data_IF_335772276038
#
_entry.id   IF_335772276038
#
_cell.length_a   1.000
_cell.length_b   1.000
_cell.length_c   1.000
_cell.angle_alpha   90.00
_cell.angle_beta   90.00
_cell.angle_gamma   90.00
#
_symmetry.space_group_name_H-M   'P 1'
#
loop_
_entity.id
_entity.type
_entity.pdbx_description
1 polymer ?
#
# COMPACT_ATOMS: atom_id res chain seq x y z
N UNK A 1 25.18 -12.81 -11.85
CA UNK A 1 23.98 -13.37 -12.37
C UNK A 1 23.85 -13.72 -10.79
N UNK A 2 22.36 -12.77 -9.95
CA UNK A 2 22.00 -13.38 -8.95
C UNK A 2 21.71 -14.73 -9.13
N UNK A 3 21.38 -15.20 -7.69
CA UNK A 3 21.05 -16.71 -7.89
C UNK A 3 19.69 -16.79 -7.69
N UNK A 4 18.96 -18.07 -7.82
CA UNK A 4 17.09 -18.24 -7.71
C UNK A 4 17.09 -17.63 -6.07
N UNK A 5 17.75 -18.37 -5.11
CA UNK A 5 17.96 -17.51 -3.93
C UNK A 5 17.51 -16.42 -3.59
N UNK A 6 19.10 -15.20 -4.53
CA UNK A 6 18.93 -14.19 -4.21
C UNK A 6 17.65 -13.67 -4.38
N UNK A 7 16.87 -13.92 -5.54
CA UNK A 7 15.95 -13.60 -6.26
C UNK A 7 14.38 -13.94 -5.42
N UNK A 8 14.56 -14.94 -4.78
CA UNK A 8 13.83 -15.12 -3.46
C UNK A 8 13.46 -14.76 -2.48
N UNK A 9 15.00 -14.14 -1.69
CA UNK A 9 14.92 -12.99 -0.60
C UNK A 9 14.87 -11.76 -0.90
N UNK A 10 15.02 -11.08 -2.25
CA UNK A 10 14.94 -9.96 -2.77
C UNK A 10 13.01 -9.69 -3.07
N UNK A 11 12.60 -10.65 -3.16
CA UNK A 11 10.77 -10.60 -3.26
C UNK A 11 10.65 -10.84 -1.64
N UNK A 12 11.02 -11.37 -1.06
CA UNK A 12 10.34 -11.68 0.30
C UNK A 12 10.97 -10.15 1.08
N UNK A 13 11.88 -9.75 0.59
CA UNK A 13 11.95 -8.20 1.24
C UNK A 13 11.11 -7.01 0.61
N UNK A 14 10.87 -7.24 -0.72
CA UNK A 14 10.06 -6.50 -1.74
C UNK A 14 8.00 -6.62 -0.71
N UNK A 15 8.04 -7.84 -0.53
CA UNK A 15 6.51 -7.67 0.37
C UNK A 15 6.13 -7.25 1.69
N UNK A 16 7.69 -7.07 2.60
CA UNK A 16 7.47 -6.80 3.24
C UNK A 16 7.76 -5.10 3.93
N UNK A 17 8.77 -4.76 2.90
CA UNK A 17 8.02 -2.98 2.08
C UNK A 17 6.40 -2.87 1.90
N UNK A 18 6.08 -3.82 1.15
CA UNK A 18 4.82 -3.39 0.44
C UNK A 18 4.06 -3.69 1.99
N UNK A 19 3.76 -4.09 2.85
CA UNK A 19 3.25 -4.22 4.24
C UNK A 19 3.12 -3.19 4.63
N UNK A 20 4.53 -2.96 5.07
CA UNK A 20 4.82 -2.00 6.10
C UNK A 20 4.01 -0.58 5.06
N UNK A 21 4.15 -0.23 3.85
CA UNK A 21 3.97 0.53 3.25
C UNK A 21 1.81 0.62 3.28
N UNK A 22 1.50 -0.31 3.21
CA UNK A 22 0.42 -0.47 3.42
C UNK A 22 -0.28 0.06 5.34
N UNK A 23 0.04 -0.63 6.00
CA UNK A 23 0.38 0.11 7.19
C UNK A 23 0.27 1.61 7.25
N UNK A 24 1.27 2.30 6.69
CA UNK A 24 1.20 3.51 6.53
C UNK A 24 0.26 4.35 5.92
N UNK A 25 0.20 3.88 4.92
CA UNK A 25 -1.27 4.40 4.04
C UNK A 25 -2.75 4.20 5.26
N UNK A 26 -2.81 3.24 6.03
CA UNK A 26 -3.58 2.71 7.03
C UNK A 26 -3.90 3.64 8.01
N UNK A 27 -2.76 4.24 8.02
CA UNK A 27 -2.68 5.21 9.99
C UNK A 27 -3.11 6.61 8.95
N UNK A 28 -2.78 6.68 7.71
CA UNK A 28 -2.78 8.28 6.80
C UNK A 28 -4.50 8.36 6.65
N UNK A 29 -5.14 6.98 6.88
CA UNK A 29 -6.73 7.35 6.43
C UNK A 29 -6.83 7.65 7.52
N UNK A 30 -7.15 6.98 8.82
CA UNK A 30 -7.61 7.00 10.25
C UNK A 30 -7.22 8.40 10.35
N UNK A 31 -5.85 9.65 10.24
CA UNK A 31 -5.92 10.42 10.09
C UNK A 31 -6.36 11.37 10.03
N UNK A 32 -6.92 11.03 8.12
CA UNK A 32 -7.44 12.05 7.43
C UNK A 32 -9.47 11.59 7.66
N UNK A 33 -9.95 10.62 8.30
CA UNK A 33 -11.03 10.40 9.07
C UNK A 33 -11.05 11.10 10.20
N UNK A 34 -10.56 11.32 10.79
CA UNK A 34 -10.66 12.06 12.52
C UNK A 34 -10.83 13.43 12.22
N UNK A 35 -9.60 14.01 11.00
CA UNK A 35 -9.54 15.30 10.52
C UNK A 35 -10.83 15.71 9.98
N UNK A 36 -11.32 15.37 9.02
CA UNK A 36 -12.59 15.34 7.77
C UNK A 36 -13.41 15.56 9.08
N UNK A 37 -14.01 14.63 10.14
CA UNK A 37 -14.93 14.79 11.20
C UNK A 37 -14.96 15.72 12.06
N UNK A 38 -13.52 16.35 12.42
CA UNK A 38 -13.57 17.46 13.17
C UNK A 38 -13.79 18.83 12.16
N UNK A 39 -13.39 18.96 11.04
CA UNK A 39 -13.67 20.12 10.00
C UNK A 39 -14.71 19.68 9.68
N UNK A 40 -15.56 19.02 9.54
CA UNK A 40 -17.25 18.71 9.20
C UNK A 40 -18.15 19.35 10.10
N UNK A 41 -17.60 18.94 11.40
CA UNK A 41 -18.33 19.59 12.93
C UNK A 41 -18.38 21.52 12.59
N UNK A 42 -17.13 21.51 12.34
CA UNK A 42 -16.65 23.25 12.26
C UNK A 42 -17.69 24.27 10.96
N UNK A 43 -18.20 23.39 10.07
CA UNK A 43 -18.63 23.92 9.11
C UNK A 43 -17.52 24.09 7.76
N UNK A 44 -15.99 23.90 8.22
CA UNK A 44 -15.11 23.78 7.01
C UNK A 44 -15.00 23.43 6.00
N UNK A 45 -16.21 23.67 4.82
CA UNK A 45 -16.54 22.46 3.55
C UNK A 45 -15.38 22.57 2.47
N UNK A 46 -14.64 23.70 2.48
CA UNK A 46 -13.30 23.38 1.40
C UNK A 46 -12.63 22.62 1.96
N UNK A 47 -12.23 22.40 3.50
CA UNK A 47 -10.89 21.24 3.95
C UNK A 47 -11.92 20.00 3.85
N UNK A 48 -12.86 19.48 4.22
CA UNK A 48 -13.87 18.44 3.99
C UNK A 48 -13.63 17.92 2.53
N UNK A 49 -13.71 18.68 1.69
CA UNK A 49 -13.27 18.46 0.21
C UNK A 49 -11.56 18.31 0.05
N UNK A 50 -11.00 18.40 0.41
CA UNK A 50 -9.68 18.39 0.43
C UNK A 50 -8.84 17.09 0.84
N UNK A 51 -9.67 16.44 2.15
CA UNK A 51 -9.68 15.15 3.00
C UNK A 51 -10.42 14.12 1.81
N UNK A 52 -11.19 14.38 0.99
CA UNK A 52 -11.89 13.59 0.73
C UNK A 52 -10.84 13.33 -0.61
N UNK A 53 -10.37 14.07 -1.09
CA UNK A 53 -9.37 13.93 -2.75
C UNK A 53 -8.51 12.94 -1.64
N UNK A 54 -8.14 13.66 -0.80
CA UNK A 54 -6.47 12.86 0.16
C UNK A 54 -7.41 11.32 0.55
N UNK A 55 -8.29 11.31 0.91
CA UNK A 55 -9.03 10.04 1.01
C UNK A 55 -8.86 8.55 0.00
N UNK A 56 -9.80 9.51 -1.65
CA UNK A 56 -9.09 8.56 -2.69
C UNK A 56 -8.18 8.50 -3.79
N UNK A 57 -7.00 9.22 -2.91
CA UNK A 57 -5.94 9.01 -3.37
C UNK A 57 -4.65 7.94 -2.54
N UNK A 58 -5.36 7.80 -1.14
CA UNK A 58 -4.74 6.82 -0.45
C UNK A 58 -5.30 5.24 -0.74
N UNK A 59 -6.56 4.95 -1.35
CA UNK A 59 -7.50 3.87 -1.54
C UNK A 59 -6.91 3.67 -3.50
N UNK A 60 -6.56 4.59 -4.05
CA UNK A 60 -5.71 4.20 -5.22
C UNK A 60 -4.55 3.34 -4.98
N UNK A 61 -3.81 4.49 -3.91
CA UNK A 61 -2.50 3.40 -3.42
C UNK A 61 -2.84 2.30 -2.99
N UNK A 62 -3.82 1.58 -2.53
CA UNK A 62 -3.81 0.37 -1.53
C UNK A 62 -3.96 -0.32 -3.16
N UNK A 63 -5.08 0.18 -3.66
CA UNK A 63 -5.34 -1.02 -4.87
C UNK A 63 -3.61 -1.57 -5.78
N UNK A 64 -3.08 -0.61 -5.90
CA UNK A 64 -1.76 -0.58 -6.18
C UNK A 64 -0.69 -1.34 -5.87
N UNK A 65 -0.56 -0.89 -4.08
CA UNK A 65 0.03 -1.98 -3.16
C UNK A 65 -0.47 -3.38 -3.44
N UNK A 66 -2.21 -3.51 -3.57
CA UNK A 66 -2.21 -4.86 -3.56
C UNK A 66 -1.64 -5.72 -5.04
N UNK A 67 -1.68 -4.87 -6.18
CA UNK A 67 -1.76 -5.49 -7.47
C UNK A 67 -0.01 -5.82 -6.94
N UNK A 68 0.80 -5.00 -6.54
CA UNK A 68 2.51 -5.29 -6.72
C UNK A 68 2.89 -6.34 -5.47
N UNK A 69 1.86 -6.99 -4.57
CA UNK A 69 2.37 -8.11 -4.14
C UNK A 69 1.43 -9.32 -4.55
N UNK A 70 0.56 -8.81 -5.32
CA UNK A 70 0.01 -10.38 -6.27
C UNK A 70 1.00 -10.38 -7.61
N UNK A 71 1.44 -9.67 -7.71
CA UNK A 71 2.83 -9.42 -8.77
C UNK A 71 4.17 -10.10 -8.08
N UNK A 72 4.31 -9.86 -6.79
CA UNK A 72 5.76 -10.32 -6.51
C UNK A 72 5.20 -11.83 -6.01
N UNK A 73 3.85 -12.44 -5.47
CA UNK A 73 3.79 -13.69 -5.35
C UNK A 73 3.65 -14.12 -6.38
N UNK A 74 3.28 -13.87 -7.50
CA UNK A 74 3.61 -14.90 -8.84
C UNK A 74 4.81 -14.94 -9.30
N UNK A 75 6.03 -14.05 -9.25
CA UNK A 75 7.24 -14.08 -9.54
C UNK A 75 7.54 -15.39 -8.45
N UNK A 76 7.96 -15.17 -7.17
CA UNK A 76 8.29 -16.10 -6.20
C UNK A 76 7.43 -17.07 -6.51
N UNK A 77 6.18 -17.38 -6.68
CA UNK A 77 5.94 -19.07 -7.17
C UNK A 77 6.78 -19.42 -8.88
N UNK A 78 6.95 -18.60 -9.76
CA UNK A 78 7.91 -19.05 -10.92
C UNK A 78 9.13 -19.21 -10.32
N UNK A 79 9.86 -18.31 -9.52
CA UNK A 79 11.43 -18.52 -9.06
C UNK A 79 11.37 -20.13 -8.15
N UNK A 80 10.50 -19.86 -7.59
CA UNK A 80 10.39 -20.97 -6.72
C UNK A 80 10.03 -23.10 -7.95
N UNK A 81 9.54 -22.90 -8.91
CA UNK A 81 9.31 -23.52 -9.90
C UNK A 81 10.55 -23.63 -10.28
N UNK A 82 11.42 -22.76 -10.70
CA UNK A 82 12.57 -22.39 -11.28
C UNK A 82 13.80 -23.16 -10.99
N UNK A 83 13.47 -23.17 -9.57
CA UNK A 83 14.38 -23.72 -8.38
C UNK A 83 14.67 -25.10 -8.28
N UNK A 84 13.20 -26.06 -8.51
CA UNK A 84 13.12 -27.57 -8.24
C UNK A 84 13.37 -28.03 -9.84
#
# INVERSE_FOLDING_TARGET
MASIDDLLGSLETLKGAIDQSKSAANGARSVADETYSQFQGLGAEGVAAILNTAKDQIEASFSALDQAMNEAEQARATAESAKG
#
